data_IF_534710835952
#
_entry.id   IF_534710835952
#
_cell.length_a   1.000
_cell.length_b   1.000
_cell.length_c   1.000
_cell.angle_alpha   90.00
_cell.angle_beta   90.00
_cell.angle_gamma   90.00
#
_symmetry.space_group_name_H-M   'P 1'
#
loop_
_entity.id
_entity.type
_entity.pdbx_description
1 polymer ?
#
# COMPACT_ATOMS: atom_id res chain seq x y z
N UNK A 1 -16.21 -14.51 28.74
CA UNK A 1 -15.40 -13.30 29.16
C UNK A 1 -14.34 -12.56 28.03
N UNK A 2 -14.02 -11.83 28.78
CA UNK A 2 -13.02 -11.04 26.86
C UNK A 2 -11.96 -11.66 27.53
N UNK A 3 -10.78 -12.10 27.12
CA UNK A 3 -9.58 -12.05 27.11
C UNK A 3 -8.72 -10.73 27.78
N UNK A 4 -8.56 -10.66 29.25
CA UNK A 4 -7.92 -9.57 29.90
C UNK A 4 -6.11 -8.80 29.01
N UNK A 5 -6.04 -9.47 28.43
CA UNK A 5 -4.47 -9.65 28.24
C UNK A 5 -4.15 -9.34 26.74
N UNK A 6 -5.58 -9.92 26.26
CA UNK A 6 -5.50 -9.06 24.39
C UNK A 6 -6.28 -7.51 24.53
N UNK A 7 -7.51 -7.70 25.57
CA UNK A 7 -7.53 -6.53 25.60
C UNK A 7 -6.75 -5.21 25.63
N UNK A 8 -6.17 -5.16 26.80
CA UNK A 8 -4.92 -4.23 27.11
C UNK A 8 -4.12 -4.11 25.81
N UNK A 9 -3.79 -4.76 25.31
CA UNK A 9 -2.58 -5.05 24.46
C UNK A 9 -3.25 -4.06 23.10
N UNK A 10 -4.59 -4.06 22.94
CA UNK A 10 -5.40 -3.92 21.62
C UNK A 10 -5.84 -2.31 22.27
N UNK A 11 -6.00 -1.99 24.01
CA UNK A 11 -6.42 -0.35 23.88
C UNK A 11 -4.88 0.94 23.74
N UNK A 12 -3.74 -0.41 24.29
CA UNK A 12 -1.96 0.39 24.23
C UNK A 12 -2.27 0.28 22.41
N UNK A 13 -2.28 -0.51 21.85
CA UNK A 13 -1.64 -0.60 20.21
C UNK A 13 -2.49 0.31 19.34
N UNK A 14 -3.80 0.38 20.10
CA UNK A 14 -4.92 1.74 19.41
C UNK A 14 -3.84 3.27 19.65
N UNK A 15 -3.53 3.18 20.63
CA UNK A 15 -3.52 4.63 21.66
C UNK A 15 -2.10 4.63 20.77
N UNK A 16 -1.24 3.54 20.05
CA UNK A 16 0.52 3.80 19.86
C UNK A 16 0.11 4.60 18.57
N UNK A 17 -0.89 4.07 17.51
CA UNK A 17 -1.13 3.42 15.85
C UNK A 17 -1.91 4.66 16.23
N UNK A 18 -2.77 4.96 16.60
CA UNK A 18 -3.99 6.38 16.09
C UNK A 18 -3.77 7.73 16.75
N UNK A 19 -2.98 7.68 17.65
CA UNK A 19 -2.10 8.30 18.43
C UNK A 19 -3.64 9.51 19.28
N UNK A 20 -4.26 8.95 19.31
CA UNK A 20 -5.46 9.08 20.40
C UNK A 20 -6.03 8.08 21.40
N UNK A 21 -7.12 8.32 22.20
CA UNK A 21 -7.67 7.21 22.88
C UNK A 21 -8.37 6.07 22.11
N UNK A 22 -8.74 5.45 22.86
CA UNK A 22 -9.75 4.04 21.97
C UNK A 22 -10.76 4.78 22.52
N UNK A 23 -11.96 4.16 21.46
CA UNK A 23 -13.46 4.72 21.51
C UNK A 23 -14.19 4.17 22.84
N UNK A 24 -15.06 4.96 23.48
CA UNK A 24 -15.74 4.61 24.81
C UNK A 24 -16.72 3.27 23.99
N UNK A 25 -17.20 2.18 24.46
CA UNK A 25 -17.83 1.74 24.11
C UNK A 25 -17.90 0.13 24.43
N UNK A 26 -18.73 -0.72 24.55
CA UNK A 26 -18.76 -2.03 25.24
C UNK A 26 -19.46 -2.92 23.73
N UNK A 27 -19.71 -2.13 22.56
CA UNK A 27 -20.53 -2.82 21.66
C UNK A 27 -19.42 -4.12 21.20
N UNK A 28 -20.07 -5.38 20.25
CA UNK A 28 -18.84 -6.28 19.76
C UNK A 28 -18.36 -5.24 18.56
N UNK A 29 -19.14 -4.45 18.18
CA UNK A 29 -17.87 -3.91 16.91
C UNK A 29 -16.39 -3.17 17.70
N UNK A 30 -17.03 -2.35 19.07
CA UNK A 30 -15.73 -1.33 19.53
C UNK A 30 -14.69 -2.42 20.14
N UNK A 31 -15.46 -3.74 20.80
CA UNK A 31 -14.59 -5.26 21.11
C UNK A 31 -13.64 -5.57 19.87
N UNK A 32 -14.46 -5.86 19.06
CA UNK A 32 -13.64 -6.46 17.88
C UNK A 32 -12.53 -5.44 17.53
N UNK A 33 -12.84 -3.88 17.21
CA UNK A 33 -11.49 -3.33 16.72
C UNK A 33 -10.20 -3.22 17.95
N UNK A 34 -10.68 -3.30 19.08
CA UNK A 34 -9.62 -3.11 20.02
C UNK A 34 -9.10 -4.35 20.08
N UNK A 35 -9.82 -5.49 20.62
CA UNK A 35 -9.20 -6.84 20.79
C UNK A 35 -8.72 -7.55 19.50
N UNK A 36 -9.14 -7.61 18.27
CA UNK A 36 -8.80 -7.92 16.73
C UNK A 36 -8.17 -7.05 16.10
N UNK A 37 -8.32 -5.94 15.62
CA UNK A 37 -7.94 -4.99 15.06
C UNK A 37 -6.29 -4.43 15.52
N UNK A 38 -6.26 -3.87 16.09
CA UNK A 38 -5.48 -3.43 17.00
C UNK A 38 -4.92 -4.48 18.23
N UNK A 39 -5.48 -5.28 18.65
CA UNK A 39 -5.02 -6.54 19.94
C UNK A 39 -3.86 -7.81 19.54
N UNK A 40 -4.71 -7.80 17.88
CA UNK A 40 -3.98 -8.92 17.25
C UNK A 40 -3.41 -8.83 15.91
N UNK A 41 -3.94 -8.18 15.09
CA UNK A 41 -3.46 -8.21 14.16
C UNK A 41 -1.89 -7.03 13.76
N UNK A 42 -2.48 -5.61 14.50
CA UNK A 42 -1.99 -4.56 14.50
C UNK A 42 -0.07 -4.85 15.28
N UNK A 43 -0.37 -5.63 16.30
CA UNK A 43 0.88 -5.83 17.25
C UNK A 43 1.55 -6.54 16.85
N UNK A 44 1.05 -7.11 15.16
CA UNK A 44 2.35 -8.89 15.02
C UNK A 44 3.43 -8.25 14.17
N UNK A 45 4.72 -8.79 14.69
CA UNK A 45 5.92 -8.00 14.45
C UNK A 45 6.30 -8.45 13.00
N UNK A 46 5.80 -9.34 12.08
CA UNK A 46 6.11 -10.05 10.51
C UNK A 46 5.99 -8.98 10.14
N UNK A 47 5.28 -7.58 10.19
CA UNK A 47 5.26 -6.75 9.24
C UNK A 47 5.02 -5.14 9.77
N UNK A 48 5.60 -4.58 9.44
CA UNK A 48 6.54 -2.66 10.44
C UNK A 48 5.29 -2.24 10.46
N UNK A 49 4.92 -1.59 11.56
CA UNK A 49 3.61 -0.75 11.78
C UNK A 49 3.94 0.57 10.69
N UNK A 50 4.99 0.81 9.75
CA UNK A 50 5.12 1.62 8.71
C UNK A 50 4.31 1.10 7.49
N UNK A 51 4.99 -0.63 7.17
CA UNK A 51 4.22 -0.63 5.97
C UNK A 51 3.46 -1.10 6.06
N UNK A 52 2.41 -1.53 7.60
CA UNK A 52 0.74 -1.45 7.65
C UNK A 52 0.09 -0.25 7.28
N UNK A 53 0.80 0.44 7.77
CA UNK A 53 0.15 2.21 7.35
C UNK A 53 -0.46 2.47 5.68
N UNK A 54 0.70 1.89 4.52
CA UNK A 54 0.43 1.80 3.31
C UNK A 54 -0.86 0.68 3.12
N UNK A 55 -1.17 -0.37 3.45
CA UNK A 55 -1.96 -1.54 3.06
C UNK A 55 -3.20 -0.93 3.77
N UNK A 56 -3.41 -0.20 4.97
CA UNK A 56 -4.41 0.30 5.75
C UNK A 56 -4.93 1.99 4.74
N UNK A 57 -3.94 2.34 4.71
CA UNK A 57 -4.45 3.51 3.94
C UNK A 57 -4.88 3.48 2.53
N UNK A 58 -4.44 2.47 1.59
CA UNK A 58 -5.31 2.08 0.45
C UNK A 58 -6.40 1.57 0.96
N UNK A 59 -6.27 0.49 1.41
CA UNK A 59 -8.08 -0.02 2.08
C UNK A 59 -9.20 1.22 2.58
N UNK A 60 -8.59 1.73 3.31
CA UNK A 60 -9.74 2.71 3.52
C UNK A 60 -10.26 3.84 3.15
N UNK A 61 -9.37 4.24 2.06
CA UNK A 61 -9.09 5.56 0.90
C UNK A 61 -10.05 4.76 -0.20
N UNK A 62 -10.08 3.18 -0.20
CA UNK A 62 -11.12 2.56 -1.21
C UNK A 62 -12.43 2.25 -0.80
N UNK A 63 -12.44 2.25 0.39
CA UNK A 63 -13.81 1.68 1.47
C UNK A 63 -15.12 2.90 1.46
N UNK A 64 -14.67 3.97 0.65
CA UNK A 64 -15.34 5.52 0.80
C UNK A 64 -16.08 6.32 2.07
N UNK A 65 -15.14 5.53 3.00
CA UNK A 65 -15.40 5.82 4.30
C UNK A 65 -14.56 7.23 4.94
N UNK A 66 -15.56 8.09 4.88
CA UNK A 66 -14.64 9.46 4.95
C UNK A 66 -14.05 9.69 7.18
N UNK A 67 -14.29 9.06 7.88
CA UNK A 67 -13.88 9.62 9.48
C UNK A 67 -12.97 8.16 9.21
N UNK A 68 -12.59 7.31 8.85
CA UNK A 68 -11.32 5.71 8.71
C UNK A 68 -10.25 6.57 8.62
N UNK A 69 -10.91 6.87 7.10
CA UNK A 69 -9.46 7.50 6.30
C UNK A 69 -9.10 8.96 7.01
N UNK A 70 -9.80 9.97 7.25
CA UNK A 70 -9.19 11.19 8.13
C UNK A 70 -8.34 10.29 9.48
N UNK A 71 -8.78 9.96 9.89
CA UNK A 71 -7.78 9.24 10.86
C UNK A 71 -6.65 8.54 11.09
N UNK A 72 -6.94 7.82 10.15
CA UNK A 72 -5.71 7.62 9.53
C UNK A 72 -4.59 7.82 9.12
N UNK A 73 -4.78 8.91 8.11
CA UNK A 73 -4.10 9.95 7.46
C UNK A 73 -3.62 10.95 8.47
N UNK A 74 -4.46 11.41 9.76
CA UNK A 74 -4.14 11.92 10.91
C UNK A 74 -3.00 11.32 11.98
N UNK A 75 -3.02 9.89 12.34
CA UNK A 75 -2.52 8.80 12.94
C UNK A 75 -0.94 9.21 12.26
N UNK A 76 -0.81 8.24 10.81
CA UNK A 76 0.34 8.19 10.32
C UNK A 76 1.34 9.74 10.01
N UNK A 77 0.25 10.67 10.02
CA UNK A 77 1.33 11.72 10.02
C UNK A 77 2.01 12.46 11.32
N UNK A 78 1.08 12.70 12.42
CA UNK A 78 0.69 12.39 13.45
C UNK A 78 2.06 12.09 13.97
N UNK A 79 2.30 11.02 14.09
CA UNK A 79 3.51 10.25 14.45
C UNK A 79 4.32 9.52 14.34
N UNK A 80 4.71 10.95 12.55
CA UNK A 80 6.01 10.35 12.04
C UNK A 80 6.20 8.98 11.59
N UNK A 81 5.17 8.16 11.28
CA UNK A 81 5.22 6.81 10.26
C UNK A 81 5.78 7.69 8.93
N UNK A 82 4.77 8.16 8.70
CA UNK A 82 4.92 8.77 7.09
C UNK A 82 5.36 10.31 6.71
N UNK A 83 5.89 10.43 6.30
CA UNK A 83 6.26 12.28 5.87
C UNK A 83 5.09 12.55 5.20
N UNK A 84 5.05 13.97 4.93
CA UNK A 84 4.22 14.52 4.39
C UNK A 84 4.41 14.13 2.73
N UNK A 85 5.60 14.24 2.23
CA UNK A 85 5.75 13.48 1.13
C UNK A 85 5.98 12.00 0.75
N UNK A 86 5.98 11.52 1.16
CA UNK A 86 5.36 9.98 1.28
C UNK A 86 3.73 9.33 1.06
N UNK A 87 3.32 10.46 1.67
CA UNK A 87 1.59 10.35 2.23
C UNK A 87 1.50 10.70 0.78
N UNK A 88 1.74 12.08 -0.22
CA UNK A 88 1.18 12.81 -1.40
C UNK A 88 2.28 11.60 -2.00
N UNK A 89 3.08 10.99 -2.22
CA UNK A 89 3.46 9.94 -3.21
C UNK A 89 2.41 8.34 -3.18
N UNK A 90 2.08 8.62 -1.83
CA UNK A 90 0.89 7.36 -1.35
C UNK A 90 -0.30 7.79 -2.40
N UNK A 91 -0.97 8.86 -2.05
CA UNK A 91 -2.16 9.15 -2.49
C UNK A 91 -2.14 9.08 -4.35
N UNK A 92 -0.98 9.78 -5.14
CA UNK A 92 -0.52 9.46 -6.87
C UNK A 92 -0.71 8.04 -6.57
N UNK A 93 0.21 7.11 -6.11
CA UNK A 93 0.37 6.13 -6.99
C UNK A 93 -0.98 5.38 -6.62
N UNK A 94 -1.80 5.38 -5.22
CA UNK A 94 -3.33 4.99 -5.26
C UNK A 94 -3.81 6.04 -6.41
N UNK A 95 -3.88 6.42 -6.82
CA UNK A 95 -4.91 6.93 -7.88
C UNK A 95 -4.65 6.19 -9.32
N UNK A 96 -3.12 6.12 -9.73
CA UNK A 96 -2.70 4.82 -10.55
C UNK A 96 -3.66 3.74 -10.98
N UNK A 97 -3.81 3.42 -9.56
CA UNK A 97 -4.33 1.47 -9.11
C UNK A 97 -6.04 1.57 -9.19
N UNK A 98 -6.79 3.01 -8.15
CA UNK A 98 -7.99 3.17 -7.76
C UNK A 98 -8.69 4.33 -7.78
N UNK A 99 -8.06 4.92 -8.87
CA UNK A 99 -9.06 5.91 -9.70
C UNK A 99 -8.94 7.29 -8.86
N UNK A 100 -8.64 8.21 -10.17
CA UNK A 100 -8.66 9.63 -9.65
C UNK A 100 -9.83 10.31 -8.49
N UNK A 101 -11.23 8.99 -8.77
CA UNK A 101 -12.34 10.29 -7.88
C UNK A 101 -12.28 9.77 -6.26
N UNK A 102 -11.31 8.79 -6.34
CA UNK A 102 -10.87 8.22 -4.56
C UNK A 102 -9.86 8.73 -4.13
N UNK A 103 -8.74 8.77 -5.47
CA UNK A 103 -7.40 9.75 -4.67
C UNK A 103 -8.02 10.96 -4.54
N UNK A 104 -8.92 11.68 -5.10
CA UNK A 104 -9.32 13.37 -4.83
C UNK A 104 -9.79 13.31 -3.29
N UNK A 105 -10.86 12.51 -3.41
CA UNK A 105 -10.52 12.30 -1.43
C UNK A 105 -10.14 11.87 -0.61
N UNK A 106 -8.83 11.12 -1.00
CA UNK A 106 -7.74 10.35 -0.33
C UNK A 106 -6.54 12.34 0.12
N UNK A 107 -6.42 12.55 -0.97
CA UNK A 107 -5.74 13.92 -1.26
C UNK A 107 -6.42 15.28 0.17
N UNK A 108 -7.59 15.43 -0.30
CA UNK A 108 -8.57 16.15 0.64
C UNK A 108 -8.39 15.69 2.15
N UNK A 109 -8.88 14.30 2.19
CA UNK A 109 -8.39 14.28 3.73
C UNK A 109 -6.37 14.41 4.26
N UNK A 110 -5.73 14.10 3.25
CA UNK A 110 -4.31 14.80 3.82
C UNK A 110 -4.26 16.31 3.86
N UNK A 111 -4.99 17.15 3.27
CA UNK A 111 -4.41 18.45 3.58
C UNK A 111 -5.40 18.92 4.56
N UNK A 112 -6.39 18.14 4.89
CA UNK A 112 -6.98 18.56 5.79
C UNK A 112 -6.59 18.21 7.60
N UNK A 113 -6.08 16.99 7.33
CA UNK A 113 -5.64 16.63 8.40
C UNK A 113 -3.79 17.34 8.59
N UNK A 114 -3.16 17.04 7.82
CA UNK A 114 -1.90 18.41 7.74
C UNK A 114 -1.82 19.46 8.46
N UNK A 115 -3.12 20.34 7.85
CA UNK A 115 -3.37 21.79 8.60
C UNK A 115 -3.55 21.77 10.21
N UNK A 116 -4.90 20.67 10.47
CA UNK A 116 -4.98 20.23 11.53
C UNK A 116 -3.93 19.92 12.46
N UNK A 117 -3.11 19.11 12.13
CA UNK A 117 -1.62 18.74 13.01
C UNK A 117 -0.88 19.99 13.02
N UNK A 118 -0.43 21.02 11.89
CA UNK A 118 0.01 22.32 12.10
C UNK A 118 -0.69 23.03 13.22
N UNK A 119 -1.31 23.12 13.34
CA UNK A 119 -2.68 24.30 14.20
C UNK A 119 -2.41 24.05 15.50
N UNK A 120 -2.74 22.36 15.92
CA UNK A 120 -2.55 21.77 17.20
C UNK A 120 -0.93 21.84 17.52
N UNK A 121 -0.06 22.10 16.81
CA UNK A 121 1.45 22.42 16.78
C UNK A 121 1.50 23.81 17.58
N UNK A 122 0.48 24.56 16.89
CA UNK A 122 0.70 26.36 16.91
C UNK A 122 1.70 26.60 15.68
N UNK A 123 1.95 25.65 14.93
CA UNK A 123 2.72 25.81 13.43
C UNK A 123 1.85 26.48 12.51
N UNK A 124 2.69 27.40 12.25
CA UNK A 124 1.90 27.85 10.63
C UNK A 124 1.88 26.99 9.74
N UNK A 125 0.83 26.73 9.03
CA UNK A 125 0.60 25.90 7.52
C UNK A 125 2.09 26.05 7.04
N UNK A 126 3.07 25.01 6.49
CA UNK A 126 4.03 25.55 5.52
C UNK A 126 3.67 25.02 4.71
N UNK A 127 4.45 26.25 3.86
CA UNK A 127 4.18 26.72 2.34
C UNK A 127 4.23 25.56 1.09
N UNK A 128 3.21 25.71 0.36
CA UNK A 128 3.55 24.47 -0.39
C UNK A 128 5.01 24.53 -0.93
N UNK A 129 5.16 22.56 -1.02
CA UNK A 129 6.49 22.03 -1.20
C UNK A 129 6.64 22.37 -2.67
N UNK A 130 7.70 22.67 -3.67
CA UNK A 130 7.67 21.94 -4.81
C UNK A 130 7.87 20.62 -5.18
N UNK A 131 6.82 20.42 -6.08
CA UNK A 131 6.91 18.60 -6.80
C UNK A 131 8.22 18.58 -6.83
N UNK A 132 8.21 16.97 -6.67
CA UNK A 132 9.37 16.89 -6.66
C UNK A 132 9.53 16.16 -8.20
N UNK A 133 11.38 16.35 -8.52
CA UNK A 133 11.83 16.66 -9.92
C UNK A 133 11.33 15.55 -10.73
N UNK A 134 10.73 14.87 -12.02
CA UNK A 134 10.64 14.56 -12.84
C UNK A 134 12.20 13.67 -12.86
N UNK A 135 12.41 12.08 -13.22
CA UNK A 135 13.41 11.54 -13.50
C UNK A 135 13.61 11.08 -14.57
N UNK A 136 12.40 10.78 -15.23
CA UNK A 136 12.09 10.14 -16.60
C UNK A 136 12.52 11.14 -17.74
N UNK A 137 13.02 10.59 -18.90
CA UNK A 137 12.74 11.28 -20.23
C UNK A 137 11.87 12.22 -20.40
N UNK A 138 11.96 13.73 -20.89
CA UNK A 138 10.92 14.36 -21.33
C UNK A 138 10.01 13.85 -22.55
N UNK A 139 10.76 13.37 -23.73
CA UNK A 139 10.18 13.02 -24.98
C UNK A 139 9.60 11.82 -24.52
N UNK A 140 8.81 11.31 -25.18
CA UNK A 140 7.45 10.25 -25.02
C UNK A 140 8.27 9.34 -25.97
N UNK A 141 8.67 9.46 -26.34
CA UNK A 141 9.49 8.17 -27.38
C UNK A 141 10.35 7.43 -26.44
N UNK A 142 11.30 8.25 -26.05
CA UNK A 142 12.28 8.15 -24.82
C UNK A 142 11.59 7.12 -23.85
N UNK A 143 10.30 8.28 -22.89
CA UNK A 143 10.22 7.36 -21.87
C UNK A 143 9.35 6.17 -22.30
N UNK A 144 8.84 5.74 -23.20
CA UNK A 144 8.08 4.61 -23.71
C UNK A 144 9.29 3.48 -23.66
N UNK A 145 10.17 3.88 -24.29
CA UNK A 145 11.46 2.79 -23.99
C UNK A 145 12.04 2.69 -22.94
N UNK A 146 11.93 3.66 -21.98
CA UNK A 146 11.94 3.33 -20.30
C UNK A 146 11.46 2.83 -19.61
N UNK A 147 9.91 2.90 -20.26
CA UNK A 147 9.04 2.09 -19.85
C UNK A 147 8.72 0.55 -20.15
N UNK A 148 9.32 0.68 -20.98
CA UNK A 148 9.47 -1.14 -21.55
C UNK A 148 10.62 -2.20 -20.33
N UNK A 149 11.78 -0.89 -20.28
CA UNK A 149 12.88 -1.73 -19.57
C UNK A 149 12.07 -2.01 -18.19
N UNK A 150 11.49 -0.59 -17.38
CA UNK A 150 11.17 -0.80 -16.28
C UNK A 150 9.80 -1.43 -15.85
N UNK A 151 9.38 -2.00 -17.11
CA UNK A 151 7.99 -3.31 -16.78
C UNK A 151 8.47 -4.15 -17.27
N UNK A 152 9.69 -4.83 -17.57
CA UNK A 152 10.73 -5.79 -17.62
C UNK A 152 11.02 -5.92 -15.69
N UNK A 153 11.76 -5.19 -15.44
CA UNK A 153 12.08 -4.78 -14.26
C UNK A 153 11.36 -5.35 -13.40
N UNK A 154 10.50 -4.29 -13.08
CA UNK A 154 9.65 -4.02 -11.77
C UNK A 154 8.40 -5.34 -11.88
N UNK A 155 7.86 -5.87 -13.31
CA UNK A 155 7.16 -7.18 -13.08
C UNK A 155 8.10 -8.72 -12.94
N UNK A 156 9.67 -8.62 -12.64
CA UNK A 156 10.32 -9.75 -13.16
C UNK A 156 9.91 -10.37 -14.24
N UNK A 157 9.59 -9.41 -15.32
CA UNK A 157 9.84 -10.60 -16.27
C UNK A 157 10.17 -10.47 -17.84
N UNK A 158 10.52 -11.60 -18.97
CA UNK A 158 11.46 -11.24 -19.73
C UNK A 158 10.44 -10.54 -20.98
N UNK A 159 9.50 -9.71 -20.82
CA UNK A 159 8.68 -9.49 -21.85
C UNK A 159 7.98 -7.94 -21.89
N UNK A 160 7.86 -7.08 -22.37
CA UNK A 160 6.84 -6.09 -22.05
C UNK A 160 5.84 -6.08 -22.84
N UNK A 161 4.69 -5.87 -22.68
CA UNK A 161 3.68 -5.35 -23.86
C UNK A 161 3.44 -4.78 -24.99
N UNK A 162 2.92 -5.20 -25.84
CA UNK A 162 2.96 -4.53 -27.28
C UNK A 162 2.80 -3.24 -27.36
N UNK A 163 3.26 -2.45 -28.06
CA UNK A 163 2.51 -0.56 -28.15
C UNK A 163 1.62 -0.94 -29.40
N UNK A 164 0.65 -1.73 -29.51
CA UNK A 164 -0.13 -1.66 -30.51
C UNK A 164 -1.40 -0.83 -30.16
N UNK A 165 -1.46 -0.80 -29.15
CA UNK A 165 -2.97 0.03 -28.50
C UNK A 165 -2.66 1.24 -27.63
N UNK A 166 -3.21 2.15 -27.43
CA UNK A 166 -3.12 3.32 -26.56
C UNK A 166 -3.38 2.82 -24.87
N UNK A 167 -3.82 1.69 -24.61
CA UNK A 167 -3.68 1.33 -23.10
C UNK A 167 -2.43 0.88 -23.17
N UNK A 168 -1.70 0.08 -24.11
CA UNK A 168 -0.47 -0.64 -23.66
C UNK A 168 1.00 0.40 -24.10
N UNK A 169 0.55 0.99 -24.98
CA UNK A 169 1.70 2.22 -25.11
C UNK A 169 1.55 3.56 -24.23
N UNK A 170 0.61 3.97 -24.56
CA UNK A 170 -0.01 5.47 -23.59
C UNK A 170 0.26 4.74 -22.53
N UNK A 171 -0.89 4.57 -21.81
CA UNK A 171 -1.26 4.19 -20.29
C UNK A 171 0.12 3.13 -19.87
N UNK A 172 0.11 1.72 -19.94
CA UNK A 172 0.80 1.19 -19.09
C UNK A 172 2.37 1.42 -19.44
N UNK A 173 3.04 1.49 -20.48
CA UNK A 173 4.12 1.42 -20.90
C UNK A 173 4.96 3.36 -20.62
N UNK A 174 4.56 4.10 -21.12
CA UNK A 174 4.70 5.66 -21.26
C UNK A 174 4.47 6.46 -19.92
N UNK A 175 2.91 5.95 -19.12
CA UNK A 175 2.83 6.80 -18.14
C UNK A 175 2.81 5.69 -16.67
N UNK A 176 2.60 4.45 -17.10
CA UNK A 176 2.25 4.13 -15.47
C UNK A 176 3.95 2.91 -15.15
N UNK A 177 5.00 2.67 -16.42
CA UNK A 177 5.88 2.29 -16.09
C UNK A 177 6.98 3.16 -16.44
N UNK A 178 6.70 3.95 -17.42
CA UNK A 178 7.41 5.06 -17.55
C UNK A 178 7.71 6.33 -17.31
N UNK A 179 6.78 6.32 -15.91
CA UNK A 179 7.08 7.74 -15.02
C UNK A 179 6.18 7.12 -13.66
N UNK A 180 5.20 6.75 -13.40
CA UNK A 180 4.57 6.62 -11.89
C UNK A 180 5.29 5.95 -10.95
N UNK A 181 5.82 4.36 -11.76
CA UNK A 181 6.38 3.74 -10.75
C UNK A 181 8.12 3.94 -10.61
N UNK A 182 8.82 4.92 -11.32
CA UNK A 182 10.15 5.73 -11.26
C UNK A 182 10.43 6.70 -10.24
N UNK A 183 8.90 7.38 -9.83
CA UNK A 183 8.81 8.36 -9.16
C UNK A 183 9.73 8.42 -7.95
N UNK A 184 10.46 9.54 -7.08
CA UNK A 184 11.16 9.46 -6.36
C UNK A 184 9.83 9.67 -4.89
N UNK A 185 10.22 9.97 -3.82
CA UNK A 185 9.50 10.04 -2.48
C UNK A 185 8.94 9.09 -1.77
N UNK A 186 8.76 8.10 -3.09
CA UNK A 186 7.98 6.56 -2.54
C UNK A 186 9.04 5.42 -2.86
N UNK A 187 9.38 4.14 -1.69
CA UNK A 187 10.08 3.51 -2.22
C UNK A 187 9.47 2.17 -2.63
N UNK A 188 10.16 1.37 -3.31
CA UNK A 188 9.76 0.02 -4.36
C UNK A 188 8.66 -0.65 -3.30
N UNK A 189 8.89 -1.23 -2.24
CA UNK A 189 8.40 -1.88 -1.30
C UNK A 189 7.21 -1.15 -0.91
N UNK A 190 7.10 0.02 -0.63
CA UNK A 190 5.51 0.50 -0.41
C UNK A 190 4.97 0.32 -1.60
N UNK A 191 5.18 0.91 -2.81
CA UNK A 191 4.78 1.02 -4.00
C UNK A 191 3.63 -0.31 -4.04
N UNK A 192 4.57 -1.54 -3.67
CA UNK A 192 4.07 -2.69 -3.84
C UNK A 192 2.79 -2.96 -2.97
N UNK A 193 3.29 -2.91 -1.55
CA UNK A 193 2.12 -2.68 -0.59
C UNK A 193 0.82 -2.23 -1.09
N UNK A 194 0.99 -0.79 -1.58
CA UNK A 194 0.20 0.09 -1.82
C UNK A 194 -0.75 -1.08 -3.05
N UNK A 195 -0.09 -0.80 -4.07
CA UNK A 195 -0.58 -2.15 -5.25
C UNK A 195 -0.95 -2.90 -5.03
N UNK A 196 -0.58 -4.19 -3.88
CA UNK A 196 -1.31 -4.81 -4.06
C UNK A 196 -2.43 -5.37 -3.42
N UNK A 197 -2.60 -4.16 -2.12
CA UNK A 197 -3.64 -3.97 -1.64
C UNK A 197 -4.97 -3.21 -2.77
N UNK A 198 -4.59 -2.78 -4.05
CA UNK A 198 -5.53 -2.01 -4.61
C UNK A 198 -5.99 -2.98 -5.57
N UNK A 199 -5.16 -3.83 -6.27
CA UNK A 199 -5.94 -5.03 -7.28
C UNK A 199 -6.12 -5.88 -6.36
N UNK A 200 -6.39 -6.10 -5.17
CA UNK A 200 -6.70 -7.19 -4.33
C UNK A 200 -8.38 -6.78 -4.33
N UNK A 201 -8.53 -5.31 -4.00
CA UNK A 201 -9.85 -4.95 -3.38
C UNK A 201 -10.74 -4.62 -4.99
N UNK A 202 -9.82 -4.44 -6.14
CA UNK A 202 -10.77 -4.61 -7.30
C UNK A 202 -11.09 -5.90 -7.99
N UNK A 203 -11.09 -7.04 -7.26
CA UNK A 203 -11.17 -8.32 -7.76
C UNK A 203 -9.63 -8.63 -9.01
N UNK A 204 -8.90 -7.81 -9.16
CA UNK A 204 -8.41 -7.86 -10.70
C UNK A 204 -7.39 -8.89 -10.65
N UNK A 205 -7.80 -10.00 -10.98
CA UNK A 205 -7.13 -11.48 -11.22
C UNK A 205 -5.95 -11.66 -11.90
N UNK A 206 -5.68 -11.22 -12.60
CA UNK A 206 -4.11 -11.05 -13.51
C UNK A 206 -3.37 -9.88 -13.11
N UNK A 207 -3.88 -8.42 -12.65
CA UNK A 207 -3.17 -7.83 -11.54
C UNK A 207 -2.39 -8.56 -10.38
N UNK A 208 -3.64 -9.14 -9.72
CA UNK A 208 -3.34 -9.59 -8.27
C UNK A 208 -1.91 -10.70 -8.14
N UNK A 209 -1.98 -11.51 -9.81
CA UNK A 209 -1.16 -13.01 -9.82
C UNK A 209 -0.12 -12.07 -10.28
N UNK A 210 0.00 -11.14 -10.84
CA UNK A 210 1.53 -10.49 -11.29
C UNK A 210 2.20 -9.61 -10.17
N UNK A 211 1.37 -8.64 -9.71
CA UNK A 211 2.28 -7.88 -8.60
C UNK A 211 2.71 -8.61 -7.44
N UNK A 212 1.72 -9.79 -6.89
CA UNK A 212 1.85 -10.79 -5.80
C UNK A 212 3.70 -11.14 -6.28
N UNK A 213 3.14 -11.84 -7.67
CA UNK A 213 4.31 -12.57 -8.01
C UNK A 213 5.55 -11.53 -8.31
N UNK A 214 5.58 -10.55 -8.46
CA UNK A 214 6.75 -9.74 -8.71
C UNK A 214 7.01 -9.20 -7.17
N UNK A 215 6.48 -8.63 -6.17
CA UNK A 215 7.13 -8.79 -4.63
C UNK A 215 7.45 -9.57 -4.77
N UNK A 216 7.73 -10.85 -4.69
CA UNK A 216 7.82 -11.90 -3.95
C UNK A 216 9.21 -12.31 -4.61
N UNK A 217 8.83 -12.39 -5.97
CA UNK A 217 10.59 -12.83 -6.95
C UNK A 217 11.14 -11.34 -6.79
N UNK A 218 11.60 -10.06 -6.75
CA UNK A 218 12.09 -9.03 -6.53
C UNK A 218 13.00 -9.39 -4.96
N UNK A 219 12.23 -10.05 -4.07
CA UNK A 219 12.37 -9.75 -2.94
C UNK A 219 11.99 -8.35 -2.22
N UNK A 220 11.44 -7.61 -2.72
CA UNK A 220 11.26 -5.96 -2.41
C UNK A 220 10.62 -6.63 -1.15
N UNK A 221 9.24 -7.69 -1.58
CA UNK A 221 8.21 -8.25 0.01
C UNK A 221 8.47 -9.61 0.36
N UNK A 222 9.23 -9.95 1.79
CA UNK A 222 9.07 -11.32 2.37
C UNK A 222 7.84 -12.28 1.78
N UNK A 223 8.05 -13.07 2.05
CA UNK A 223 7.21 -14.34 1.91
C UNK A 223 6.12 -13.96 3.43
N UNK A 224 6.82 -13.88 4.82
CA UNK A 224 5.83 -13.44 5.83
C UNK A 224 5.31 -12.29 5.82
N UNK A 225 5.97 -10.81 5.46
CA UNK A 225 5.37 -10.13 5.62
C UNK A 225 4.76 -9.83 4.72
N UNK A 226 4.36 -10.40 2.97
CA UNK A 226 3.11 -10.93 2.34
C UNK A 226 1.99 -11.47 3.04
N UNK A 227 2.64 -12.74 3.86
CA UNK A 227 0.78 -13.17 4.43
C UNK A 227 0.84 -12.11 5.55
N UNK A 228 1.59 -11.42 6.44
CA UNK A 228 0.75 -10.17 6.87
C UNK A 228 0.27 -9.38 6.33
N UNK A 229 0.75 -8.90 5.09
CA UNK A 229 -0.24 -8.10 4.48
C UNK A 229 -1.62 -8.25 3.84
N UNK A 230 -1.83 -9.62 3.44
CA UNK A 230 -2.69 -10.57 3.57
C UNK A 230 -4.29 -10.40 4.73
N UNK A 231 -3.33 -10.42 5.88
CA UNK A 231 -3.96 -10.53 7.24
C UNK A 231 -4.30 -9.06 7.29
N UNK A 232 -3.40 -8.00 7.45
CA UNK A 232 -3.67 -6.70 7.23
C UNK A 232 -4.79 -5.71 6.23
N UNK A 233 -5.30 -6.43 5.04
CA UNK A 233 -5.99 -6.31 3.89
C UNK A 233 -7.04 -6.91 4.45
N UNK A 234 -7.39 -7.96 5.31
CA UNK A 234 -8.76 -8.55 5.56
C UNK A 234 -9.21 -7.98 6.80
N UNK A 235 -8.28 -7.55 7.79
CA UNK A 235 -9.11 -6.61 8.60
C UNK A 235 -9.92 -5.56 7.84
N UNK A 236 -9.42 -4.71 7.30
CA UNK A 236 -9.74 -3.52 6.78
C UNK A 236 -10.30 -3.40 5.63
N UNK A 237 -10.58 -4.50 4.63
CA UNK A 237 -11.35 -4.49 3.07
C UNK A 237 -12.39 -6.07 3.46
N UNK A 238 -11.78 -6.76 4.33
CA UNK A 238 -12.86 -8.09 4.73
C UNK A 238 -12.03 -9.47 4.06
N UNK A 239 -12.48 -10.69 5.01
CA UNK A 239 -11.83 -11.44 4.58
C UNK A 239 -12.31 -12.36 3.31
N UNK A 240 -13.34 -11.91 2.75
CA UNK A 240 -14.01 -12.42 1.11
C UNK A 240 -12.78 -12.10 0.50
N UNK A 241 -12.54 -10.89 0.24
CA UNK A 241 -11.60 -10.84 -0.96
C UNK A 241 -10.44 -10.82 -0.36
N UNK A 242 -9.94 -10.74 0.97
CA UNK A 242 -8.72 -11.76 1.30
C UNK A 242 -8.57 -12.77 0.81
N UNK A 243 -9.63 -14.03 1.00
CA UNK A 243 -9.41 -15.37 0.48
C UNK A 243 -8.34 -15.22 -0.55
N UNK A 244 -9.18 -15.03 -1.65
CA UNK A 244 -8.59 -14.78 -3.34
C UNK A 244 -7.22 -14.33 -3.09
N UNK A 245 -6.89 -13.30 -2.38
CA UNK A 245 -5.55 -12.29 -2.62
C UNK A 245 -4.47 -13.78 -1.73
N UNK A 246 -5.11 -14.43 -0.34
CA UNK A 246 -4.26 -15.66 0.05
C UNK A 246 -3.96 -16.85 -0.69
N UNK A 247 -5.11 -17.18 -1.34
CA UNK A 247 -4.55 -18.33 -2.34
C UNK A 247 -4.02 -17.69 -3.93
N UNK A 248 -3.82 -16.48 -4.00
CA UNK A 248 -2.61 -16.31 -5.20
C UNK A 248 -1.32 -15.93 -4.43
N UNK A 249 -1.28 -15.50 -3.22
CA UNK A 249 0.14 -15.77 -2.47
C UNK A 249 0.69 -16.90 -2.06
N UNK A 250 -0.30 -17.65 -1.88
CA UNK A 250 0.06 -19.49 -1.88
C UNK A 250 0.66 -19.66 -2.85
N UNK A 251 0.36 -19.83 -4.22
CA UNK A 251 0.68 -19.84 -5.48
C UNK A 251 2.07 -19.74 -5.73
N UNK A 252 1.74 -18.26 -5.52
CA UNK A 252 3.14 -17.47 -6.01
C UNK A 252 4.50 -17.64 -5.39
N UNK A 253 4.38 -17.85 -4.10
CA UNK A 253 5.27 -18.79 -3.21
C UNK A 253 6.02 -20.07 -3.61
N UNK A 254 5.06 -20.82 -4.17
CA UNK A 254 5.15 -21.81 -4.75
C UNK A 254 6.05 -22.14 -5.99
N UNK A 255 5.68 -21.28 -7.08
CA UNK A 255 6.42 -20.51 -7.60
C UNK A 255 7.45 -20.02 -8.14
N UNK A 256 7.97 -18.80 -7.21
CA UNK A 256 8.87 -17.86 -7.07
C UNK A 256 10.22 -18.99 -6.32
N UNK A 257 9.49 -19.94 -5.75
CA UNK A 257 10.41 -21.13 -4.92
C UNK A 257 11.80 -22.34 -5.47
N UNK A 258 9.94 -22.30 -6.70
CA UNK A 258 10.78 -23.40 -7.32
C UNK A 258 11.30 -23.27 -8.70
N UNK A 259 11.47 -21.52 -9.11
CA UNK A 259 12.42 -20.48 -10.07
C UNK A 259 13.57 -20.68 -9.77
N UNK A 260 13.34 -20.65 -8.07
CA UNK A 260 15.42 -20.34 -7.34
C UNK A 260 15.80 -21.51 -7.33
N UNK A 261 14.47 -22.45 -7.22
CA UNK A 261 15.70 -24.02 -7.10
C UNK A 261 16.29 -24.38 -8.55
N UNK A 262 15.54 -24.06 -9.39
CA UNK A 262 16.06 -24.45 -10.66
C UNK A 262 16.85 -23.51 -11.28
N UNK A 263 17.06 -22.22 -11.08
CA UNK A 263 18.16 -21.28 -11.06
C UNK A 263 19.74 -22.15 -10.33
N UNK A 264 19.22 -22.49 -9.40
CA UNK A 264 20.77 -22.76 -8.65
C UNK A 264 21.35 -24.23 -9.34
N UNK A 265 20.42 -25.09 -9.68
CA UNK A 265 20.30 -26.29 -10.01
C UNK A 265 21.19 -26.07 -11.60
N UNK A 266 20.88 -24.77 -12.41
CA UNK A 266 21.54 -24.42 -13.63
C UNK A 266 23.18 -23.95 -13.58
N UNK A 267 23.16 -23.66 -12.44
CA UNK A 267 24.63 -23.32 -12.22
C UNK A 267 26.00 -23.98 -11.67
N UNK A 268 25.52 -25.36 -10.93
CA UNK A 268 26.47 -26.60 -10.44
C UNK A 268 26.77 -27.67 -11.38
#
# INVERSE_FOLDING_TARGET
MRDGARHERGVRTFAEVMTFDPPDGDSPYAGGLIDFVFGEVWSRPGLSRRDRRFVTLACVAAADAQTPLEQHVYAALNSGDLTITEMRETVLHFAVYAGWPKASRFNIAVDMQWAKIAEARGEAPPPPEPLLPLVTASDPEQRLQGGEESFREINCLPFAPMRDNPYSGAGILNFVFGEMWLRPGLGMKERRLITVACVAFQDAEIPIMSHVYAALKSGDVSFDEMDELALQFAAYYGCAKAEYLNQVIAEQKQRVTAERRAEHTSVG
#
